data_IF_922826323713
#
_entry.id   IF_922826323713
#
_cell.length_a   1.000
_cell.length_b   1.000
_cell.length_c   1.000
_cell.angle_alpha   90.00
_cell.angle_beta   90.00
_cell.angle_gamma   90.00
#
_symmetry.space_group_name_H-M   'P 1'
#
loop_
_entity.id
_entity.type
_entity.pdbx_description
1 polymer ?
#
# COMPACT_ATOMS: atom_id res chain seq x y z
N UNK A 1 4.86 -78.24 10.73
CA UNK A 1 5.50 -77.21 10.62
C UNK A 1 4.65 -76.71 9.79
N UNK A 2 3.61 -75.85 10.84
CA UNK A 2 2.92 -74.69 10.04
C UNK A 2 3.43 -73.52 9.92
N UNK A 3 3.32 -72.22 9.14
CA UNK A 3 3.70 -71.20 9.32
C UNK A 3 2.84 -70.52 9.53
N UNK A 4 3.11 -69.40 10.88
CA UNK A 4 2.10 -68.81 11.55
C UNK A 4 2.10 -67.88 10.79
N UNK A 5 0.81 -66.91 10.14
CA UNK A 5 0.59 -65.84 9.68
C UNK A 5 0.23 -65.03 10.43
N UNK A 6 0.99 -63.83 9.52
CA UNK A 6 1.41 -62.38 10.45
C UNK A 6 -0.34 -61.90 10.69
N UNK A 7 -0.18 -61.10 11.80
CA UNK A 7 -1.35 -60.62 12.18
C UNK A 7 -2.00 -59.82 11.45
N UNK A 8 -3.11 -59.74 11.25
CA UNK A 8 -3.97 -59.00 10.44
C UNK A 8 -4.40 -57.38 10.79
N UNK A 9 -3.95 -57.70 12.04
CA UNK A 9 -3.56 -56.04 13.05
C UNK A 9 -3.13 -55.07 11.88
N UNK A 10 -1.75 -55.66 11.51
CA UNK A 10 -0.59 -55.00 10.89
C UNK A 10 -1.04 -53.98 9.93
N UNK A 11 -1.94 -54.67 9.06
CA UNK A 11 -2.28 -53.86 7.59
C UNK A 11 -3.17 -53.01 7.67
N UNK A 12 -4.00 -53.12 9.03
CA UNK A 12 -4.88 -52.24 9.21
C UNK A 12 -4.65 -50.95 9.12
N UNK A 13 -3.50 -51.00 9.93
CA UNK A 13 -3.13 -49.72 10.52
C UNK A 13 -1.99 -48.72 8.92
N UNK A 14 -1.39 -49.82 8.42
CA UNK A 14 -0.36 -49.19 7.17
C UNK A 14 -1.96 -48.58 6.13
N UNK A 15 -2.74 -49.23 5.46
CA UNK A 15 -4.02 -48.27 5.02
C UNK A 15 -4.66 -46.93 5.38
N UNK A 16 -4.88 -47.06 6.43
CA UNK A 16 -4.92 -45.57 7.55
C UNK A 16 -4.30 -44.59 7.22
N UNK A 17 -2.58 -44.85 6.86
CA UNK A 17 -1.69 -43.56 6.46
C UNK A 17 -1.74 -42.88 5.31
N UNK A 18 -2.60 -43.43 4.73
CA UNK A 18 -1.94 -43.58 2.98
C UNK A 18 -3.08 -42.53 2.38
N UNK A 19 -4.46 -42.12 3.51
CA UNK A 19 -5.40 -41.31 2.78
C UNK A 19 -5.42 -40.21 3.20
N UNK A 20 -4.58 -39.25 4.05
CA UNK A 20 -4.82 -38.22 4.62
C UNK A 20 -4.06 -37.20 4.31
N UNK A 21 -3.26 -37.32 2.65
CA UNK A 21 -2.93 -36.01 1.98
C UNK A 21 -3.53 -36.29 0.75
N UNK A 22 -4.71 -35.86 0.78
CA UNK A 22 -5.40 -34.61 -0.51
C UNK A 22 -5.53 -33.25 0.27
N UNK A 23 -5.13 -32.97 0.01
CA UNK A 23 -5.03 -31.24 0.05
C UNK A 23 -6.24 -30.53 -0.48
N UNK A 24 -7.03 -30.09 0.05
CA UNK A 24 -7.95 -29.71 -1.55
C UNK A 24 -7.10 -28.03 -1.78
N UNK A 25 -6.99 -28.10 -3.20
CA UNK A 25 -6.44 -27.01 -3.70
C UNK A 25 -7.45 -26.38 -3.54
N UNK A 26 -7.40 -25.51 -2.70
CA UNK A 26 -8.54 -23.86 -2.88
C UNK A 26 -8.13 -23.05 -3.81
N UNK A 27 -8.95 -23.08 -4.80
CA UNK A 27 -8.77 -22.37 -6.44
C UNK A 27 -9.54 -21.62 -5.68
N UNK A 28 -8.89 -20.10 -5.82
CA UNK A 28 -9.42 -18.73 -5.96
C UNK A 28 -9.75 -18.96 -7.19
N UNK A 29 -11.33 -18.74 -7.21
CA UNK A 29 -11.69 -18.36 -8.54
C UNK A 29 -11.97 -16.97 -8.50
N UNK A 30 -11.24 -16.13 -9.64
CA UNK A 30 -11.40 -15.15 -9.73
C UNK A 30 -12.22 -14.34 -10.63
N UNK A 31 -12.67 -12.88 -10.61
CA UNK A 31 -13.55 -12.36 -11.77
C UNK A 31 -13.00 -11.82 -12.25
N UNK A 32 -13.39 -11.80 -13.69
CA UNK A 32 -12.51 -11.16 -14.90
C UNK A 32 -14.08 -10.27 -15.27
N UNK A 33 -13.35 -9.06 -16.27
CA UNK A 33 -14.42 -8.35 -17.47
C UNK A 33 -13.43 -8.57 -18.41
N UNK A 34 -14.16 -9.33 -19.60
CA UNK A 34 -13.66 -9.51 -20.99
C UNK A 34 -14.84 -9.66 -21.76
N UNK A 35 -14.65 -7.86 -22.40
CA UNK A 35 -15.72 -7.82 -23.62
C UNK A 35 -16.78 -7.16 -23.24
N UNK A 36 -17.02 -6.42 -22.11
CA UNK A 36 -18.00 -6.14 -21.29
C UNK A 36 -18.55 -7.67 -20.28
N UNK A 37 -18.14 -8.69 -20.46
CA UNK A 37 -19.02 -10.30 -20.13
C UNK A 37 -17.78 -10.65 -18.67
N UNK A 38 -18.87 -10.79 -17.37
CA UNK A 38 -18.29 -10.94 -16.19
C UNK A 38 -18.13 -12.42 -16.06
N UNK A 39 -17.02 -12.80 -16.11
CA UNK A 39 -16.45 -14.14 -16.51
C UNK A 39 -15.52 -14.74 -15.41
N UNK A 40 -15.90 -15.92 -14.28
CA UNK A 40 -14.97 -16.73 -13.41
C UNK A 40 -14.17 -17.46 -14.07
N UNK A 41 -13.04 -17.14 -13.44
CA UNK A 41 -11.52 -18.05 -13.93
C UNK A 41 -10.61 -18.33 -13.12
N UNK A 42 -10.11 -19.66 -12.88
CA UNK A 42 -8.86 -19.83 -11.98
C UNK A 42 -7.94 -19.39 -12.23
N UNK A 43 -7.91 -19.42 -13.09
CA UNK A 43 -6.07 -18.45 -14.12
C UNK A 43 -6.68 -16.82 -14.06
N UNK A 44 -5.31 -16.52 -13.90
CA UNK A 44 -4.99 -14.89 -14.42
C UNK A 44 -5.75 -14.96 -15.29
N UNK A 45 -6.21 -13.38 -15.64
CA UNK A 45 -6.93 -12.84 -16.36
C UNK A 45 -6.06 -12.32 -17.18
N UNK A 46 -7.02 -12.98 -18.63
CA UNK A 46 -6.19 -12.58 -20.03
C UNK A 46 -5.62 -11.01 -19.97
N UNK A 47 -4.67 -10.41 -19.92
CA UNK A 47 -4.48 -8.82 -20.35
C UNK A 47 -4.72 -8.84 -21.94
N UNK A 48 -5.99 -8.95 -22.53
CA UNK A 48 -6.80 -8.69 -23.93
C UNK A 48 -7.46 -7.28 -24.22
N UNK A 49 -6.54 -6.47 -24.76
CA UNK A 49 -6.54 -5.39 -25.68
C UNK A 49 -5.84 -4.48 -24.75
N UNK A 50 -5.60 -3.05 -25.68
CA UNK A 50 -5.20 -2.31 -25.31
C UNK A 50 -5.74 -1.40 -23.84
N UNK A 51 -4.26 -1.06 -23.38
CA UNK A 51 -4.82 -0.26 -21.68
C UNK A 51 -4.64 0.94 -22.18
N UNK A 52 -5.85 1.53 -22.55
CA UNK A 52 -6.51 2.81 -22.87
C UNK A 52 -6.35 3.77 -21.45
N UNK A 53 -4.90 4.37 -21.42
CA UNK A 53 -5.05 5.51 -20.49
C UNK A 53 -5.72 6.80 -20.74
N UNK A 54 -6.33 6.77 -20.12
CA UNK A 54 -6.92 8.79 -20.31
C UNK A 54 -6.21 9.40 -20.61
N UNK A 55 -6.13 10.34 -21.18
CA UNK A 55 -4.89 11.31 -21.57
C UNK A 55 -5.19 12.24 -20.25
N UNK A 56 -4.45 12.89 -20.17
CA UNK A 56 -4.34 14.01 -18.92
C UNK A 56 -5.35 14.81 -19.10
N UNK A 57 -5.31 15.43 -20.15
CA UNK A 57 -6.34 16.29 -20.66
C UNK A 57 -8.08 15.84 -20.07
N UNK A 58 -8.32 14.48 -20.64
CA UNK A 58 -9.68 13.94 -20.56
C UNK A 58 -10.01 13.61 -18.73
N UNK A 59 -8.53 13.56 -17.66
CA UNK A 59 -8.63 13.32 -16.58
C UNK A 59 -9.17 14.86 -16.09
N UNK A 60 -8.57 16.14 -16.50
CA UNK A 60 -8.40 16.99 -16.31
C UNK A 60 -10.17 17.40 -16.74
N UNK A 61 -10.37 16.95 -17.50
CA UNK A 61 -11.75 17.27 -17.95
C UNK A 61 -13.13 16.88 -16.83
N UNK A 62 -12.55 15.26 -16.76
CA UNK A 62 -13.09 14.59 -15.38
C UNK A 62 -14.16 15.50 -14.42
N UNK A 63 -12.20 15.79 -13.99
CA UNK A 63 -12.42 16.76 -12.38
C UNK A 63 -12.94 18.15 -12.67
N UNK A 64 -13.21 18.55 -13.60
CA UNK A 64 -14.24 19.23 -13.81
C UNK A 64 -15.62 19.25 -13.62
N UNK A 65 -15.31 18.44 -14.39
CA UNK A 65 -17.40 18.14 -14.57
C UNK A 65 -17.60 17.51 -12.86
N UNK A 66 -16.71 16.46 -12.46
CA UNK A 66 -16.62 16.01 -11.21
C UNK A 66 -16.90 17.23 -10.00
N UNK A 67 -16.40 18.52 -10.20
CA UNK A 67 -16.83 19.98 -8.98
C UNK A 67 -18.16 19.82 -8.89
N UNK A 68 -18.22 19.79 -7.27
CA UNK A 68 -19.35 20.46 -6.80
C UNK A 68 -19.96 21.56 -7.38
N UNK A 69 -21.37 21.75 -7.84
CA UNK A 69 -21.83 22.69 -8.69
C UNK A 69 -22.37 23.68 -7.19
N UNK A 70 -21.23 24.66 -7.23
CA UNK A 70 -21.67 25.76 -5.81
C UNK A 70 -23.00 26.20 -6.17
N UNK A 71 -24.26 25.70 -5.37
CA UNK A 71 -25.20 26.27 -4.80
C UNK A 71 -24.69 25.85 -3.32
N UNK A 72 -24.51 26.20 -2.46
CA UNK A 72 -24.59 26.37 -0.99
C UNK A 72 -22.88 27.10 -0.62
N UNK A 73 -22.98 27.89 -1.10
CA UNK A 73 -22.56 29.54 -0.69
C UNK A 73 -23.40 29.74 0.68
N UNK A 74 -23.48 29.33 2.13
CA UNK A 74 -23.66 29.54 3.11
C UNK A 74 -23.13 29.22 4.26
N UNK A 75 -21.94 29.06 4.38
CA UNK A 75 -21.30 29.29 5.61
C UNK A 75 -19.90 30.07 5.55
N UNK A 76 -19.74 31.16 5.10
CA UNK A 76 -18.54 31.97 5.08
C UNK A 76 -19.38 33.33 6.11
N UNK A 77 -19.15 32.82 7.64
CA UNK A 77 -19.23 34.36 8.10
C UNK A 77 -17.90 34.82 8.49
N UNK A 78 -17.43 36.80 8.18
CA UNK A 78 -15.90 36.84 8.20
C UNK A 78 -15.84 36.89 9.91
N UNK A 79 -15.24 36.21 10.34
CA UNK A 79 -13.88 36.23 11.57
C UNK A 79 -13.75 37.42 11.47
N UNK A 80 -14.05 38.41 12.24
CA UNK A 80 -13.62 39.82 12.42
C UNK A 80 -12.16 39.85 13.37
N UNK A 81 -11.24 40.26 12.74
CA UNK A 81 -9.68 40.74 13.02
C UNK A 81 -9.65 40.90 14.43
N UNK A 82 -9.19 39.64 15.27
CA UNK A 82 -8.43 40.38 16.39
C UNK A 82 -7.11 40.06 16.88
N UNK A 83 -5.87 41.30 16.53
CA UNK A 83 -4.79 41.14 16.60
C UNK A 83 -4.36 41.22 18.33
N UNK A 84 -4.06 40.35 18.67
CA UNK A 84 -2.57 40.12 18.57
C UNK A 84 -2.07 39.85 20.30
N UNK A 85 -1.09 40.14 21.43
CA UNK A 85 0.02 38.75 20.64
C UNK A 85 0.36 37.70 20.90
N UNK A 86 0.87 36.52 20.67
CA UNK A 86 2.30 35.83 20.93
C UNK A 86 2.09 35.22 22.47
N UNK A 87 1.98 33.53 21.67
CA UNK A 87 2.58 32.30 22.77
C UNK A 87 2.54 31.22 21.72
N UNK A 88 3.92 30.61 20.88
CA UNK A 88 4.47 29.43 20.84
C UNK A 88 3.30 28.63 19.75
N UNK A 89 3.84 28.07 18.91
CA UNK A 89 3.66 26.74 17.97
C UNK A 89 2.69 25.63 18.38
N UNK A 90 1.91 25.21 16.94
CA UNK A 90 1.67 24.18 16.40
C UNK A 90 2.79 22.89 16.61
N UNK A 91 3.41 22.52 17.04
CA UNK A 91 4.83 21.70 16.84
C UNK A 91 4.27 20.42 17.71
N UNK A 92 3.10 20.00 17.84
CA UNK A 92 2.92 18.70 18.60
C UNK A 92 1.87 17.56 17.78
N UNK A 93 1.78 17.40 17.00
CA UNK A 93 1.53 16.70 15.77
C UNK A 93 2.96 16.62 14.84
N UNK A 94 3.58 17.34 14.40
CA UNK A 94 5.01 16.59 13.24
C UNK A 94 5.71 15.81 14.59
N UNK A 95 6.14 16.39 15.62
CA UNK A 95 7.19 15.22 16.14
C UNK A 95 6.58 13.82 16.18
N UNK A 96 5.99 13.98 16.56
CA UNK A 96 5.00 12.63 17.39
C UNK A 96 5.70 11.36 16.18
N UNK A 97 5.36 11.64 14.69
CA UNK A 97 5.56 11.06 13.73
C UNK A 97 7.30 10.95 13.59
N UNK A 98 7.75 11.71 13.89
CA UNK A 98 8.94 11.46 13.49
C UNK A 98 9.95 10.44 14.34
N UNK A 99 9.46 10.75 15.53
CA UNK A 99 9.70 9.45 16.72
C UNK A 99 9.11 8.36 16.83
N UNK A 100 8.06 7.96 15.66
CA UNK A 100 7.59 6.65 15.00
C UNK A 100 8.45 6.02 13.89
N UNK A 101 9.12 6.61 13.10
CA UNK A 101 9.55 6.65 12.14
C UNK A 101 10.03 4.80 12.49
N UNK A 102 9.89 3.61 11.54
CA UNK A 102 10.07 2.80 11.31
C UNK A 102 10.57 2.52 9.84
N UNK A 103 11.99 1.56 9.88
CA UNK A 103 11.91 0.77 7.98
C UNK A 103 10.85 0.41 7.82
N UNK A 104 9.88 0.92 6.87
CA UNK A 104 8.78 0.69 6.51
C UNK A 104 8.98 0.35 4.71
N UNK A 105 10.16 0.36 4.52
CA UNK A 105 10.70 0.27 3.28
C UNK A 105 10.89 1.33 1.91
N UNK A 106 9.81 2.87 2.68
CA UNK A 106 10.27 3.93 2.01
C UNK A 106 11.26 4.18 1.86
N UNK A 107 11.85 4.23 0.44
CA UNK A 107 13.50 4.49 -0.01
C UNK A 107 13.67 6.00 -0.87
N UNK A 108 12.14 6.86 -0.95
CA UNK A 108 12.49 8.28 -2.13
C UNK A 108 11.64 9.31 -1.32
N UNK A 109 12.37 10.83 -1.92
CA UNK A 109 11.81 11.60 -0.92
C UNK A 109 10.54 12.06 -0.98
N UNK A 110 9.56 11.63 -1.76
CA UNK A 110 8.03 11.71 -2.30
C UNK A 110 7.01 11.32 -0.72
N UNK A 111 8.17 9.87 -0.76
CA UNK A 111 7.61 9.38 0.42
C UNK A 111 7.37 9.89 1.61
N UNK A 112 8.27 10.84 1.95
CA UNK A 112 9.05 11.65 3.27
C UNK A 112 7.73 12.74 3.48
N UNK A 113 7.31 13.07 4.76
CA UNK A 113 6.92 14.38 5.04
C UNK A 113 7.63 15.20 5.98
N UNK A 114 8.56 15.33 5.87
CA UNK A 114 9.41 16.40 6.62
C UNK A 114 11.15 15.84 6.02
N UNK A 115 11.92 16.90 6.57
CA UNK A 115 13.45 17.07 6.70
C UNK A 115 13.92 15.89 7.79
N UNK A 116 13.43 16.29 8.67
CA UNK A 116 14.12 15.38 10.16
C UNK A 116 13.81 14.10 9.50
N UNK A 117 12.59 13.42 9.43
CA UNK A 117 12.14 12.14 8.78
C UNK A 117 12.84 11.80 7.63
N UNK A 118 13.11 12.37 7.06
CA UNK A 118 14.10 12.23 5.57
C UNK A 118 15.30 11.98 6.45
N UNK A 119 16.19 12.65 7.37
CA UNK A 119 17.46 12.44 7.65
C UNK A 119 17.71 11.06 8.91
N UNK A 120 16.46 10.73 9.54
CA UNK A 120 15.96 9.72 10.15
C UNK A 120 16.12 8.26 9.08
N UNK A 121 15.53 8.28 8.13
CA UNK A 121 15.69 7.35 7.26
C UNK A 121 16.88 6.91 6.78
N UNK A 122 17.41 8.18 6.25
CA UNK A 122 18.99 8.82 5.41
C UNK A 122 20.05 7.65 6.76
N UNK A 123 20.07 7.85 7.57
CA UNK A 123 20.70 7.34 9.05
C UNK A 123 20.32 5.81 9.41
N UNK A 124 19.16 5.76 9.50
CA UNK A 124 18.76 4.36 9.91
C UNK A 124 18.20 3.17 9.17
N UNK A 125 17.98 3.26 7.73
CA UNK A 125 17.63 2.50 6.78
C UNK A 125 17.97 1.99 5.91
N UNK A 126 18.20 0.87 5.37
CA UNK A 126 18.90 0.36 4.53
C UNK A 126 18.77 0.86 3.08
N UNK A 127 18.93 0.60 2.22
CA UNK A 127 18.33 1.29 0.61
C UNK A 127 17.71 2.51 0.27
N UNK A 128 18.42 3.41 1.19
CA UNK A 128 17.45 4.23 0.78
C UNK A 128 18.02 5.11 -0.19
N UNK A 129 17.20 5.99 -1.07
CA UNK A 129 18.00 6.73 -2.24
C UNK A 129 17.54 7.94 -2.15
N UNK A 130 17.57 9.02 -0.89
CA UNK A 130 17.80 10.08 -0.97
C UNK A 130 18.69 11.48 -1.18
N UNK A 131 19.73 11.33 -0.66
CA UNK A 131 20.92 11.87 -0.96
C UNK A 131 21.86 11.11 -1.89
N UNK A 132 21.63 12.27 -3.10
CA UNK A 132 21.76 11.53 -4.53
C UNK A 132 23.25 12.25 -4.67
N UNK A 133 23.76 13.17 -4.09
CA UNK A 133 25.15 13.79 -4.33
C UNK A 133 26.06 13.23 -3.14
N UNK A 134 25.68 13.01 -1.86
CA UNK A 134 26.27 12.24 -0.75
C UNK A 134 26.79 13.21 0.31
N UNK A 135 25.74 14.32 -0.16
CA UNK A 135 26.28 15.68 1.51
C UNK A 135 25.86 15.47 2.61
N UNK A 136 24.92 14.48 2.61
CA UNK A 136 24.12 13.74 3.83
C UNK A 136 23.02 15.02 4.21
N UNK A 137 22.28 15.86 3.05
CA UNK A 137 21.17 16.21 3.18
C UNK A 137 20.60 15.26 2.20
N UNK A 138 19.58 14.69 2.93
CA UNK A 138 18.17 13.88 1.97
C UNK A 138 17.42 15.04 1.39
N UNK A 139 16.61 14.74 0.33
CA UNK A 139 15.89 15.07 0.15
C UNK A 139 15.75 16.98 -0.26
N UNK A 140 16.61 17.34 -0.64
CA UNK A 140 16.98 18.94 -0.76
C UNK A 140 16.02 19.59 -1.74
N UNK A 141 15.51 19.27 -2.97
CA UNK A 141 14.11 19.84 -3.42
C UNK A 141 13.13 19.59 -3.21
N UNK A 142 12.46 19.21 -1.98
CA UNK A 142 10.92 18.67 -1.22
C UNK A 142 11.12 19.35 -0.03
N UNK A 143 12.23 18.56 0.78
CA UNK A 143 12.24 18.62 2.75
C UNK A 143 12.93 19.66 2.86
N UNK A 144 14.65 19.71 2.63
CA UNK A 144 15.77 19.89 3.32
C UNK A 144 16.04 20.99 2.36
N UNK A 145 15.24 22.52 2.51
CA UNK A 145 15.94 23.34 1.60
C UNK A 145 17.24 24.20 2.24
N UNK A 146 18.17 23.80 2.53
CA UNK A 146 18.70 24.87 3.18
C UNK A 146 20.44 24.61 2.59
#
# INVERSE_FOLDING_TARGET
MTPALPSLRLLSLLFCSLALLTTPATAQVRKCEIDGKTVYQQTPCPVTGPIERPTAQQLNAQRKEAAPRSHDAASRAPIAAKESPSAKSPEATTQSRVLSARCDGRTHCSQMSSCEEAKFFLANCPGVEMDGDGDGKPCEKQWCKW
#
